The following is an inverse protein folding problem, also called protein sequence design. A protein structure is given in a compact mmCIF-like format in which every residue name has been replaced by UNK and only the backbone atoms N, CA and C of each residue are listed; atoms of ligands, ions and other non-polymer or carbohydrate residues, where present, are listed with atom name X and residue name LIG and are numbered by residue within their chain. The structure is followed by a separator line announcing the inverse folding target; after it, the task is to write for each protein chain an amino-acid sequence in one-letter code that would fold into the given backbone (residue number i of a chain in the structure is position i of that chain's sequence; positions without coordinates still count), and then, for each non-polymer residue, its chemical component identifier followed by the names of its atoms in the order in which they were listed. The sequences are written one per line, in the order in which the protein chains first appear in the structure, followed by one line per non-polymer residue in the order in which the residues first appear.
data_IF_661259733125
#
_entry.id   IF_661259733125
#
_cell.length_a   1.000
_cell.length_b   1.000
_cell.length_c   1.000
_cell.angle_alpha   90.00
_cell.angle_beta   90.00
_cell.angle_gamma   90.00
#
_symmetry.space_group_name_H-M   'P 1'
#
loop_
_entity.id
_entity.type
_entity.pdbx_description
1 polymer ?
#
# COMPACT_ATOMS: atom_id res chain seq x y z
N UNK A 1 -33.67 19.25 31.57
CA UNK A 1 -32.92 19.14 30.22
C UNK A 1 -31.15 19.18 30.90
N UNK A 2 -30.55 18.41 30.70
CA UNK A 2 -29.03 18.35 30.97
C UNK A 2 -28.17 18.95 30.33
N UNK A 3 -27.97 19.87 30.13
CA UNK A 3 -27.29 20.66 28.97
C UNK A 3 -26.41 20.01 28.58
N UNK A 4 -25.71 19.95 26.80
CA UNK A 4 -25.14 19.13 26.00
C UNK A 4 -23.82 19.48 26.44
N UNK A 5 -23.56 18.17 26.85
CA UNK A 5 -22.19 18.00 27.38
C UNK A 5 -20.50 18.44 26.60
N UNK A 6 -19.92 19.25 26.97
CA UNK A 6 -18.86 19.47 25.56
C UNK A 6 -18.34 18.45 24.93
N UNK A 7 -18.65 17.00 25.35
CA UNK A 7 -18.37 16.09 24.33
C UNK A 7 -19.51 16.03 23.27
N UNK A 8 -20.69 16.07 23.56
CA UNK A 8 -21.52 16.09 22.39
C UNK A 8 -21.63 17.09 21.81
N UNK A 9 -20.66 17.78 21.44
CA UNK A 9 -20.38 19.06 20.61
C UNK A 9 -18.80 18.57 19.74
N UNK A 10 -17.79 17.83 20.37
CA UNK A 10 -16.49 17.53 20.00
C UNK A 10 -16.56 16.97 18.44
N UNK A 11 -15.53 17.38 17.98
CA UNK A 11 -15.21 16.74 16.67
C UNK A 11 -14.83 15.37 16.85
N UNK A 12 -14.80 14.55 18.05
CA UNK A 12 -14.85 13.26 18.67
C UNK A 12 -15.81 12.34 18.12
N UNK A 13 -17.50 13.07 18.57
CA UNK A 13 -18.24 12.58 18.45
C UNK A 13 -18.82 12.16 17.26
N UNK A 14 -18.21 13.39 16.07
CA UNK A 14 -18.81 13.52 14.96
C UNK A 14 -18.13 12.28 13.79
N UNK A 15 -17.15 12.17 14.17
CA UNK A 15 -16.29 11.29 14.07
C UNK A 15 -16.07 9.53 13.96
N UNK A 16 -17.20 9.63 15.08
CA UNK A 16 -17.33 8.07 15.92
C UNK A 16 -19.10 7.79 15.46
N UNK A 17 -19.63 8.46 15.55
CA UNK A 17 -20.94 8.94 15.21
C UNK A 17 -21.39 8.04 13.47
N UNK A 18 -21.09 7.82 12.39
CA UNK A 18 -20.81 8.03 11.44
C UNK A 18 -21.83 6.83 10.44
N UNK A 19 -22.03 6.22 11.57
CA UNK A 19 -22.38 4.41 11.41
C UNK A 19 -21.63 3.47 10.97
N UNK A 20 -20.25 3.75 10.86
CA UNK A 20 -19.11 2.61 10.36
C UNK A 20 -18.22 2.23 11.85
N UNK A 21 -17.53 1.05 11.42
CA UNK A 21 -16.67 0.38 12.56
C UNK A 21 -15.23 1.68 12.50
N UNK A 22 -15.44 1.87 14.06
CA UNK A 22 -13.94 2.85 14.24
C UNK A 22 -13.28 1.56 15.05
N UNK A 23 -11.70 2.01 15.41
CA UNK A 23 -10.77 1.41 15.47
C UNK A 23 -10.12 2.77 16.92
N UNK A 24 -10.89 2.36 18.36
CA UNK A 24 -10.68 3.42 19.35
C UNK A 24 -9.29 2.93 20.32
N UNK A 25 -8.31 3.60 20.72
CA UNK A 25 -7.53 2.99 21.33
C UNK A 25 -7.29 4.62 22.50
N UNK A 26 -7.15 3.99 23.98
CA UNK A 26 -7.21 4.98 24.74
C UNK A 26 -5.41 4.64 25.91
N UNK A 27 -4.56 5.48 24.92
CA UNK A 27 -3.45 4.99 25.91
C UNK A 27 -3.43 6.37 27.13
N UNK A 28 -3.30 5.34 28.23
CA UNK A 28 -3.45 5.92 29.74
C UNK A 28 -2.24 5.97 30.44
N UNK A 29 -1.64 6.92 30.53
CA UNK A 29 -0.20 7.73 31.35
C UNK A 29 -1.07 8.37 33.21
N UNK A 30 0.09 8.42 34.09
CA UNK A 30 -0.39 8.45 35.27
C UNK A 30 -0.89 9.90 35.58
N UNK A 31 -1.27 11.28 34.64
CA UNK A 31 -1.82 12.40 34.21
C UNK A 31 -2.43 12.51 33.30
N UNK A 32 -2.86 12.13 32.38
CA UNK A 32 -3.46 12.10 30.72
C UNK A 32 -3.85 10.92 30.31
N UNK A 33 -4.89 11.10 29.39
CA UNK A 33 -5.47 10.05 28.65
C UNK A 33 -5.00 10.52 27.51
N UNK A 34 -4.65 9.86 26.46
CA UNK A 34 -4.37 10.02 25.00
C UNK A 34 -5.21 9.21 24.04
N UNK A 35 -5.97 10.06 23.32
CA UNK A 35 -7.18 9.24 22.43
C UNK A 35 -6.42 9.34 20.89
N UNK A 36 -6.96 7.91 20.42
CA UNK A 36 -6.64 7.29 19.00
C UNK A 36 -7.80 6.72 18.42
N UNK A 37 -8.05 7.55 17.22
CA UNK A 37 -9.29 7.00 16.40
C UNK A 37 -9.12 6.80 15.21
N UNK A 38 -8.94 5.43 14.49
CA UNK A 38 -8.39 4.45 13.45
C UNK A 38 -7.14 4.50 13.49
N UNK A 39 -6.11 4.81 14.43
CA UNK A 39 -4.82 5.38 14.27
C UNK A 39 -4.09 6.53 14.03
N UNK A 40 -5.02 7.45 14.42
CA UNK A 40 -4.86 8.91 14.25
C UNK A 40 -5.05 9.05 15.87
N UNK A 41 -3.82 9.95 16.16
CA UNK A 41 -4.14 10.90 17.66
C UNK A 41 -5.01 12.03 17.20
N UNK A 42 -6.33 11.70 18.10
CA UNK A 42 -7.24 13.21 18.13
C UNK A 42 -7.30 13.92 19.19
N UNK A 43 -6.81 13.81 20.48
CA UNK A 43 -6.32 14.87 21.33
C UNK A 43 -5.96 14.13 22.60
N UNK A 44 -5.48 14.52 23.68
CA UNK A 44 -5.40 14.20 25.07
C UNK A 44 -6.13 15.20 26.56
N UNK A 45 -6.27 14.79 27.01
CA UNK A 45 -6.95 14.84 28.24
C UNK A 45 -6.36 14.76 29.64
N UNK A 46 -6.47 16.15 30.19
CA UNK A 46 -5.79 15.50 31.32
C UNK A 46 -6.49 14.79 32.34
N UNK A 47 -6.21 14.17 33.45
CA UNK A 47 -6.79 13.21 34.50
C UNK A 47 -6.86 14.13 35.72
N UNK A 48 -7.71 14.47 36.09
CA UNK A 48 -7.95 15.10 37.50
C UNK A 48 -7.62 14.59 38.21
N UNK A 49 -6.66 13.18 38.65
CA UNK A 49 -6.20 12.73 39.55
C UNK A 49 -5.63 11.61 39.02
N UNK A 50 -4.23 11.10 39.74
CA UNK A 50 -3.67 9.29 39.01
C UNK A 50 -4.50 8.26 39.14
N UNK A 51 -4.28 7.65 38.10
CA UNK A 51 -5.07 6.15 38.21
C UNK A 51 -4.89 5.56 39.48
N UNK A 52 -3.55 5.57 40.14
CA UNK A 52 -3.80 4.82 41.12
C UNK A 52 -4.33 4.71 41.97
N UNK A 53 -6.01 5.36 42.52
CA UNK A 53 -6.45 6.11 43.52
C UNK A 53 -7.59 5.06 43.52
N UNK A 54 -8.41 4.12 42.34
CA UNK A 54 -8.99 3.87 42.09
C UNK A 54 -9.41 2.48 42.76
N UNK A 55 -10.26 2.74 44.12
CA UNK A 55 -10.42 1.78 45.25
C UNK A 55 -11.12 0.50 44.35
N UNK A 56 -12.22 0.90 43.65
CA UNK A 56 -13.27 -0.23 43.08
C UNK A 56 -12.61 -0.35 41.93
N UNK A 57 -11.70 -1.33 41.52
CA UNK A 57 -11.20 -1.77 40.18
C UNK A 57 -12.09 -1.95 39.37
N UNK A 58 -13.03 -1.61 38.73
CA UNK A 58 -14.08 -1.61 37.89
C UNK A 58 -14.01 -1.19 36.59
N UNK A 59 -13.79 -1.86 35.36
CA UNK A 59 -13.63 -0.87 34.02
C UNK A 59 -15.12 -1.48 33.73
N UNK A 60 -16.13 -0.52 33.57
CA UNK A 60 -17.03 -0.80 33.25
C UNK A 60 -17.29 -0.24 31.85
N UNK A 61 -17.83 -1.12 30.95
CA UNK A 61 -17.94 -1.05 28.96
C UNK A 61 -19.45 -1.05 29.02
N UNK A 62 -20.04 -0.29 28.27
CA UNK A 62 -21.11 -0.20 27.00
C UNK A 62 -21.70 1.49 28.07
N UNK A 63 -23.18 1.75 27.52
CA UNK A 63 -24.01 2.40 28.23
C UNK A 63 -25.39 2.07 28.79
N UNK A 64 -26.06 2.51 29.50
CA UNK A 64 -27.32 2.32 29.74
C UNK A 64 -28.32 3.11 28.82
N UNK A 65 -28.11 4.13 28.28
CA UNK A 65 -28.65 4.87 27.40
C UNK A 65 -28.28 4.93 25.86
N UNK A 66 -27.21 4.49 25.58
CA UNK A 66 -26.88 4.55 23.83
C UNK A 66 -26.50 3.23 23.53
N UNK A 67 -26.94 2.18 22.75
CA UNK A 67 -26.60 1.41 21.78
C UNK A 67 -25.58 1.51 20.96
N UNK A 68 -24.34 0.80 21.32
CA UNK A 68 -23.35 0.99 20.55
C UNK A 68 -23.05 -1.00 20.32
N UNK A 69 -22.32 -1.25 19.08
CA UNK A 69 -21.78 -2.43 18.83
C UNK A 69 -20.29 -2.59 19.21
N UNK A 70 -20.02 -3.01 20.44
CA UNK A 70 -18.31 -3.56 20.91
C UNK A 70 -17.92 -4.90 20.41
N UNK A 71 -16.64 -4.87 19.09
CA UNK A 71 -15.88 -5.55 18.83
C UNK A 71 -14.18 -6.00 19.28
N UNK A 72 -14.05 -6.71 19.92
CA UNK A 72 -12.47 -7.08 20.57
C UNK A 72 -12.05 -5.85 21.83
N UNK A 73 -12.08 -6.61 23.24
CA UNK A 73 -11.80 -5.84 24.05
C UNK A 73 -10.61 -5.97 24.35
N UNK A 74 -9.67 -5.07 24.16
CA UNK A 74 -8.48 -5.84 24.61
C UNK A 74 -7.58 -4.79 25.80
N UNK A 75 -6.86 -5.02 26.29
CA UNK A 75 -6.50 -4.66 27.57
C UNK A 75 -4.67 -4.98 28.04
N UNK A 76 -4.05 -3.51 27.64
CA UNK A 76 -2.38 -3.87 27.39
C UNK A 76 -2.30 -2.93 28.45
N UNK A 77 -1.25 -3.94 30.11
CA UNK A 77 -0.53 -3.32 30.49
C UNK A 77 0.55 -2.62 30.42
N UNK A 78 0.84 -1.66 29.25
CA UNK A 78 2.31 -1.43 28.93
C UNK A 78 1.42 -0.51 28.49
N UNK A 79 2.03 1.13 27.97
CA UNK A 79 1.94 2.44 27.04
C UNK A 79 1.94 1.64 25.94
N UNK A 80 1.14 2.02 24.79
CA UNK A 80 1.46 1.37 23.13
C UNK A 80 2.17 3.12 22.28
N UNK A 81 3.40 2.84 22.01
CA UNK A 81 3.40 3.51 20.65
C UNK A 81 2.85 3.90 19.42
N UNK A 82 3.04 4.57 19.14
CA UNK A 82 2.21 4.88 17.09
C UNK A 82 2.63 3.50 16.75
N UNK A 83 3.58 2.68 16.46
CA UNK A 83 4.01 1.73 15.95
C UNK A 83 3.40 -0.06 16.59
N UNK A 84 3.06 0.21 17.58
CA UNK A 84 2.09 -0.15 18.20
C UNK A 84 0.54 -0.76 17.87
N UNK A 85 0.26 0.23 17.25
CA UNK A 85 -1.35 1.15 17.28
C UNK A 85 -1.22 0.89 16.42
N UNK A 86 -0.22 1.02 14.89
CA UNK A 86 -0.60 0.95 13.80
C UNK A 86 -0.10 -0.96 13.35
N UNK A 87 0.21 -1.59 14.15
CA UNK A 87 0.85 -3.15 14.32
C UNK A 87 -0.81 -3.44 14.55
N UNK A 88 -1.54 -2.84 15.56
CA UNK A 88 -3.15 -3.88 16.31
C UNK A 88 -3.85 -3.29 15.25
N UNK A 89 -3.82 -2.14 14.66
CA UNK A 89 -5.08 -1.84 13.35
C UNK A 89 -4.37 -2.42 12.20
N UNK A 90 -3.60 -3.04 11.84
CA UNK A 90 -3.45 -3.56 10.15
C UNK A 90 -3.51 -5.47 10.36
N UNK A 91 -3.05 -5.82 11.89
CA UNK A 91 -2.79 -7.51 12.13
C UNK A 91 -3.93 -7.45 13.15
N UNK A 92 -4.44 -6.90 14.55
CA UNK A 92 -5.24 -7.18 14.91
C UNK A 92 -6.79 -7.74 13.95
N UNK A 93 -6.67 -7.65 12.48
CA UNK A 93 -7.68 -8.60 12.26
C UNK A 93 -8.47 -10.03 12.86
N UNK A 94 -8.26 -10.34 13.59
CA UNK A 94 -8.10 -11.86 14.48
C UNK A 94 -9.47 -12.29 14.50
N UNK A 95 -10.63 -11.31 14.11
CA UNK A 95 -11.79 -11.50 14.27
C UNK A 95 -12.53 -10.86 13.42
N UNK A 96 -12.68 -10.34 12.02
CA UNK A 96 -12.85 -10.25 11.03
C UNK A 96 -13.02 -11.38 9.89
N UNK A 97 -11.53 -12.30 10.24
CA UNK A 97 -11.21 -13.36 9.45
C UNK A 97 -11.82 -14.68 10.47
N UNK A 98 -12.11 -14.41 11.26
CA UNK A 98 -13.01 -15.32 12.27
C UNK A 98 -14.32 -15.49 11.51
N UNK A 99 -15.39 -14.13 11.64
CA UNK A 99 -16.60 -13.75 11.74
C UNK A 99 -16.72 -13.79 10.32
N UNK A 100 -15.66 -13.63 8.96
CA UNK A 100 -16.12 -13.51 7.67
C UNK A 100 -16.44 -15.09 7.34
N UNK A 101 -16.39 -16.33 8.08
CA UNK A 101 -16.54 -17.81 8.30
C UNK A 101 -15.24 -18.39 7.18
N UNK A 102 -14.14 -17.83 7.07
CA UNK A 102 -13.09 -18.35 7.53
C UNK A 102 -12.64 -19.05 8.65
N UNK A 103 -13.30 -19.27 9.54
CA UNK A 103 -13.50 -20.08 10.34
C UNK A 103 -12.35 -21.47 9.99
N UNK A 104 -11.26 -21.39 10.11
CA UNK A 104 -10.30 -22.73 9.92
C UNK A 104 -11.04 -23.96 11.03
N UNK A 105 -11.66 -24.58 10.29
CA UNK A 105 -11.93 -26.09 10.55
C UNK A 105 -9.82 -25.75 10.92
N UNK A 106 -9.14 -25.91 12.38
CA UNK A 106 -7.78 -26.69 12.00
C UNK A 106 -8.00 -27.68 11.84
N UNK A 107 -8.46 -28.25 10.96
CA UNK A 107 -7.43 -29.48 9.91
C UNK A 107 -6.10 -28.38 10.02
N UNK A 108 -4.95 -28.78 10.99
CA UNK A 108 -3.74 -28.46 10.70
C UNK A 108 -3.58 -28.07 9.64
N UNK A 109 -3.35 -26.75 9.48
CA UNK A 109 -2.35 -26.64 7.48
C UNK A 109 -1.02 -27.43 8.04
N UNK A 110 -1.38 -28.02 7.15
CA UNK A 110 0.19 -28.71 7.07
C UNK A 110 1.04 -27.92 6.89
N UNK A 111 2.20 -27.85 7.71
CA UNK A 111 3.83 -27.19 7.76
C UNK A 111 4.02 -26.42 6.03
N UNK A 112 3.56 -27.53 5.02
CA UNK A 112 3.49 -27.50 3.72
C UNK A 112 2.64 -26.01 3.32
N UNK A 113 1.44 -26.06 3.35
CA UNK A 113 0.74 -24.83 3.24
C UNK A 113 1.13 -23.69 3.96
N UNK A 114 1.40 -23.63 5.44
CA UNK A 114 2.07 -22.17 5.47
C UNK A 114 3.36 -21.84 5.03
N UNK A 115 4.60 -22.69 4.66
CA UNK A 115 5.72 -22.95 3.83
C UNK A 115 5.00 -22.01 2.59
N UNK A 116 4.11 -22.79 1.63
CA UNK A 116 3.64 -22.70 0.44
C UNK A 116 2.66 -20.77 0.75
N UNK A 117 2.25 -20.61 1.42
CA UNK A 117 1.67 -19.44 1.49
C UNK A 117 2.72 -18.30 2.06
N UNK A 118 3.78 -18.12 2.78
CA UNK A 118 5.12 -17.86 2.92
C UNK A 118 5.47 -17.40 1.63
N UNK A 119 6.11 -18.47 0.65
CA UNK A 119 6.46 -18.56 -0.15
C UNK A 119 6.09 -17.54 -1.42
N UNK A 120 4.23 -17.57 -1.53
CA UNK A 120 3.95 -17.12 -2.40
C UNK A 120 3.74 -15.43 -2.06
N UNK A 121 3.89 -15.32 -0.72
CA UNK A 121 3.38 -13.49 -0.60
C UNK A 121 5.01 -13.07 -0.29
N UNK A 122 6.32 -13.81 -0.35
CA UNK A 122 7.74 -13.16 -0.51
C UNK A 122 8.01 -13.32 -2.16
N UNK A 123 7.38 -13.95 -3.29
CA UNK A 123 7.50 -13.76 -4.25
C UNK A 123 6.60 -12.85 -4.30
N UNK A 124 5.09 -12.11 -4.01
CA UNK A 124 4.43 -11.27 -4.57
C UNK A 124 5.23 -9.87 -3.96
N UNK A 125 5.96 -9.82 -2.95
CA UNK A 125 6.77 -8.54 -2.60
C UNK A 125 7.64 -8.65 -3.02
N UNK A 126 8.73 -9.43 -3.91
CA UNK A 126 9.82 -9.05 -4.19
C UNK A 126 9.24 -8.76 -5.68
N UNK A 127 8.35 -9.35 -6.70
CA UNK A 127 7.88 -9.25 -7.74
C UNK A 127 7.27 -7.70 -7.69
N UNK A 128 6.76 -7.07 -6.11
CA UNK A 128 6.35 -5.93 -6.50
C UNK A 128 7.51 -4.96 -6.19
N UNK A 129 8.63 -5.50 -5.37
CA UNK A 129 10.23 -4.76 -5.23
C UNK A 129 10.70 -4.27 -6.64
N UNK A 130 11.12 -5.75 -7.50
CA UNK A 130 11.41 -5.45 -9.13
C UNK A 130 10.22 -4.42 -9.53
N UNK A 131 9.48 -4.36 -9.63
CA UNK A 131 8.26 -3.52 -10.00
C UNK A 131 8.61 -1.72 -10.20
N UNK A 132 8.90 -1.47 -8.86
CA UNK A 132 9.26 -0.27 -8.54
C UNK A 132 10.80 0.25 -8.72
N UNK A 133 11.81 -0.52 -8.33
CA UNK A 133 13.71 -0.89 -9.28
C UNK A 133 13.18 -0.63 -10.69
N UNK A 134 12.67 -1.46 -11.31
CA UNK A 134 12.15 -1.43 -12.83
C UNK A 134 11.48 -0.18 -13.47
N UNK A 135 10.79 0.88 -12.63
CA UNK A 135 10.12 2.02 -13.28
C UNK A 135 11.20 2.94 -12.74
N UNK A 136 12.35 2.96 -11.53
CA UNK A 136 12.97 4.13 -11.12
C UNK A 136 14.69 4.17 -12.45
N UNK A 137 15.01 2.66 -12.05
CA UNK A 137 16.02 2.41 -14.03
C UNK A 137 15.43 3.05 -15.03
N UNK A 138 14.00 2.97 -15.45
CA UNK A 138 13.55 3.50 -16.47
C UNK A 138 13.53 5.47 -16.37
N UNK A 139 13.14 5.75 -15.43
CA UNK A 139 13.14 7.33 -14.98
C UNK A 139 14.33 7.81 -15.32
N UNK A 140 15.29 6.91 -14.66
CA UNK A 140 16.91 7.41 -14.61
C UNK A 140 17.47 7.40 -15.70
N UNK A 141 17.18 6.43 -16.85
CA UNK A 141 17.29 6.15 -18.23
C UNK A 141 17.29 7.07 -18.98
N UNK A 142 15.93 7.61 -18.98
CA UNK A 142 15.51 8.26 -19.90
C UNK A 142 15.78 10.09 -19.32
N UNK A 143 16.52 10.22 -18.25
CA UNK A 143 16.42 11.68 -17.48
C UNK A 143 18.16 11.42 -18.48
N UNK A 144 19.11 10.38 -18.06
CA UNK A 144 20.52 10.22 -18.72
C UNK A 144 20.29 10.44 -20.25
N UNK A 145 19.05 10.17 -21.07
CA UNK A 145 18.92 10.46 -22.47
C UNK A 145 18.91 11.70 -23.04
N UNK A 146 17.92 12.28 -22.48
CA UNK A 146 17.76 13.89 -22.26
C UNK A 146 19.13 14.75 -21.47
N UNK A 147 19.87 14.37 -20.73
CA UNK A 147 21.01 15.11 -21.04
C UNK A 147 22.10 14.89 -22.42
N UNK A 148 22.06 13.63 -22.57
CA UNK A 148 22.99 13.59 -23.71
C UNK A 148 22.45 14.14 -24.98
N UNK A 149 21.29 13.98 -25.46
CA UNK A 149 20.05 14.99 -25.87
C UNK A 149 21.16 16.48 -26.03
N UNK A 150 20.61 17.17 -24.79
CA UNK A 150 20.82 18.46 -24.70
C UNK A 150 22.82 18.75 -24.88
N UNK A 151 23.56 17.99 -24.62
CA UNK A 151 24.82 18.10 -25.00
C UNK A 151 25.02 18.63 -26.30
N UNK A 152 24.62 16.78 -26.95
CA UNK A 152 24.73 17.00 -28.78
C UNK A 152 24.18 18.14 -29.02
N UNK A 153 23.07 19.13 -28.86
CA UNK A 153 22.32 20.32 -29.51
C UNK A 153 23.84 21.02 -29.29
N UNK A 154 24.34 20.99 -28.22
CA UNK A 154 24.93 21.93 -27.87
C UNK A 154 26.43 22.00 -29.06
N UNK A 155 27.17 20.91 -29.13
CA UNK A 155 28.54 20.90 -29.83
C UNK A 155 28.20 20.85 -31.01
N UNK A 156 26.55 20.69 -31.66
CA UNK A 156 25.78 20.95 -32.86
C UNK A 156 25.86 22.68 -33.42
N UNK A 157 25.39 23.50 -32.37
CA UNK A 157 25.29 24.83 -32.21
C UNK A 157 27.09 24.99 -32.44
N UNK A 158 27.75 24.49 -31.94
CA UNK A 158 29.14 25.25 -31.60
C UNK A 158 30.04 24.93 -32.50
N UNK A 159 29.39 23.52 -33.31
CA UNK A 159 29.69 23.66 -35.02
C UNK A 159 29.33 24.22 -35.97
N UNK A 160 28.19 24.75 -35.95
CA UNK A 160 27.50 25.78 -36.88
C UNK A 160 28.08 27.18 -36.45
N UNK A 161 28.45 27.96 -35.86
CA UNK A 161 28.85 28.57 -34.85
C UNK A 161 30.74 28.96 -35.71
N UNK A 162 31.28 27.55 -35.48
CA UNK A 162 32.46 27.08 -36.20
C UNK A 162 32.42 27.52 -37.69
N UNK A 163 31.57 26.65 -38.48
CA UNK A 163 31.70 27.24 -39.81
C UNK A 163 31.24 28.62 -40.36
N UNK A 164 30.33 29.22 -39.30
CA UNK A 164 29.91 30.80 -40.29
C UNK A 164 31.44 31.32 -39.22
N UNK A 165 32.57 31.04 -38.57
CA UNK A 165 33.61 31.61 -38.81
C UNK A 165 34.90 31.33 -39.79
N UNK A 166 34.21 30.21 -41.01
CA UNK A 166 35.86 30.36 -42.49
C UNK A 166 36.44 29.05 -41.33
N UNK A 167 36.59 28.55 -40.42
CA UNK A 167 37.58 27.48 -40.33
C UNK A 167 37.86 26.22 -41.35
N UNK A 168 39.03 26.54 -42.35
CA UNK A 168 39.04 25.73 -43.53
C UNK A 168 39.18 24.32 -43.37
N UNK A 169 39.28 23.75 -42.06
CA UNK A 169 39.75 22.55 -41.96
C UNK A 169 38.67 21.08 -42.00
N UNK A 170 38.02 21.40 -43.26
CA UNK A 170 36.34 20.62 -43.01
C UNK A 170 37.15 19.20 -43.23
N UNK A 171 38.19 18.82 -42.51
CA UNK A 171 38.27 17.23 -42.48
C UNK A 171 37.75 16.90 -40.97
N UNK A 172 38.04 18.02 -40.22
CA UNK A 172 37.41 17.41 -38.46
C UNK A 172 36.32 18.11 -38.40
N UNK A 173 35.71 18.67 -39.36
CA UNK A 173 34.31 18.68 -38.87
C UNK A 173 32.97 17.88 -39.77
N UNK A 174 33.88 17.08 -40.64
CA UNK A 174 33.21 15.76 -41.51
C UNK A 174 33.50 14.93 -40.42
N UNK A 175 34.49 14.33 -39.72
CA UNK A 175 34.78 13.67 -38.97
C UNK A 175 33.88 14.00 -37.62
N UNK A 176 33.84 15.19 -36.97
CA UNK A 176 32.82 15.46 -36.15
C UNK A 176 31.52 15.00 -36.53
N UNK A 177 30.68 15.60 -37.40
CA UNK A 177 29.31 14.98 -37.88
C UNK A 177 29.07 13.55 -37.74
N UNK A 178 29.86 12.77 -38.42
CA UNK A 178 29.94 11.53 -38.84
C UNK A 178 29.35 11.06 -37.09
N UNK A 179 30.69 11.36 -36.31
CA UNK A 179 30.61 10.81 -35.24
C UNK A 179 29.53 11.20 -34.27
N UNK A 180 29.07 12.60 -34.81
CA UNK A 180 27.46 12.92 -33.61
C UNK A 180 26.27 12.06 -34.77
N UNK A 181 26.35 11.73 -35.49
CA UNK A 181 25.35 11.12 -36.22
C UNK A 181 25.25 10.04 -35.52
N UNK A 182 26.28 9.01 -35.73
CA UNK A 182 26.36 7.85 -34.80
C UNK A 182 25.95 7.74 -33.58
N UNK A 183 26.28 8.69 -33.13
CA UNK A 183 25.96 9.12 -31.36
C UNK A 183 24.31 9.12 -31.00
N UNK A 184 23.52 10.09 -32.28
CA UNK A 184 22.07 10.07 -32.03
C UNK A 184 21.70 8.90 -32.22
N UNK A 185 21.95 7.96 -33.56
CA UNK A 185 21.50 6.76 -34.01
C UNK A 185 21.47 5.81 -32.92
N UNK A 186 22.39 5.85 -31.72
CA UNK A 186 22.51 5.09 -30.71
C UNK A 186 21.62 5.52 -29.56
N UNK A 187 21.27 7.08 -29.32
CA UNK A 187 20.82 7.65 -28.59
C UNK A 187 19.30 7.12 -28.57
N UNK A 188 18.72 7.24 -29.68
CA UNK A 188 17.56 6.92 -30.49
C UNK A 188 17.32 5.41 -30.26
N UNK A 189 18.21 4.47 -30.79
CA UNK A 189 18.39 3.00 -30.10
C UNK A 189 17.62 2.75 -28.84
N UNK A 190 18.44 3.17 -28.04
CA UNK A 190 18.22 3.38 -26.30
C UNK A 190 16.87 3.80 -26.18
N UNK A 191 16.61 5.01 -27.06
CA UNK A 191 14.86 5.25 -26.49
C UNK A 191 14.01 4.17 -26.47
N UNK A 192 14.15 3.60 -28.25
CA UNK A 192 13.58 1.89 -28.57
C UNK A 192 13.34 1.48 -27.13
N UNK A 193 14.52 1.20 -27.06
CA UNK A 193 14.65 -0.09 -26.01
C UNK A 193 14.00 0.57 -24.33
N UNK A 194 14.16 1.23 -24.31
CA UNK A 194 13.54 1.85 -22.88
C UNK A 194 12.14 2.02 -22.67
N UNK A 195 11.70 2.13 -24.23
CA UNK A 195 9.96 2.63 -24.13
C UNK A 195 9.49 0.52 -24.20
N UNK A 196 10.20 0.07 -25.10
CA UNK A 196 10.60 -1.49 -24.56
C UNK A 196 9.72 -2.19 -23.68
N UNK A 197 10.87 -2.01 -23.02
CA UNK A 197 10.37 -2.04 -21.52
C UNK A 197 9.67 -1.91 -20.58
N UNK A 198 8.84 -0.50 -21.03
CA UNK A 198 7.84 -0.02 -20.69
C UNK A 198 6.52 -0.75 -20.61
N UNK A 199 6.51 -1.10 -21.97
CA UNK A 199 5.31 -1.49 -22.53
C UNK A 199 5.39 -3.45 -21.97
N UNK A 200 5.99 -3.81 -21.66
CA UNK A 200 6.20 -5.30 -21.53
C UNK A 200 5.05 -5.57 -20.41
N UNK A 201 4.42 -4.91 -19.69
CA UNK A 201 3.15 -5.20 -19.14
C UNK A 201 1.76 -6.22 -19.60
N UNK A 202 2.21 -6.84 -20.46
CA UNK A 202 1.10 -8.01 -20.80
C UNK A 202 1.68 -9.41 -19.90
N UNK A 203 1.18 -9.04 -19.09
CA UNK A 203 1.09 -10.55 -17.94
C UNK A 203 1.56 -11.54 -18.59
N UNK A 204 1.76 -13.20 -17.97
CA UNK A 204 1.73 -14.04 -18.25
C UNK A 204 0.20 -14.61 -18.26
N UNK A 205 -0.18 -14.85 -19.41
CA UNK A 205 -1.58 -15.33 -19.79
C UNK A 205 -1.59 -16.48 -18.54
N UNK A 206 -2.49 -17.19 -17.75
CA UNK A 206 -3.29 -17.99 -16.66
C UNK A 206 -3.22 -19.55 -17.58
N UNK A 207 -2.42 -20.37 -17.20
CA UNK A 207 -3.09 -21.66 -17.79
C UNK A 207 -4.75 -21.77 -17.77
N UNK A 208 -5.03 -21.37 -19.53
CA UNK A 208 -6.53 -22.46 -19.52
C UNK A 208 -6.78 -23.26 -19.06
N UNK A 209 -7.40 -23.72 -17.87
CA UNK A 209 -8.14 -25.22 -17.54
C UNK A 209 -8.60 -25.31 -18.59
N UNK A 210 -9.26 -26.92 -19.29
CA UNK A 210 -10.36 -27.53 -19.91
C UNK A 210 -11.28 -27.86 -19.00
N UNK A 211 -12.26 -27.11 -18.97
CA UNK A 211 -13.39 -27.12 -17.90
C UNK A 211 -14.40 -27.43 -18.82
N UNK A 212 -14.62 -28.41 -19.48
CA UNK A 212 -16.00 -28.75 -20.52
C UNK A 212 -16.98 -30.08 -19.20
N UNK A 213 -17.64 -29.13 -18.94
CA UNK A 213 -18.91 -29.55 -17.98
C UNK A 213 -19.96 -30.01 -18.63
N UNK A 214 -20.14 -31.21 -19.69
CA UNK A 214 -21.45 -31.80 -20.04
C UNK A 214 -22.76 -32.35 -18.91
N UNK A 215 -23.55 -31.17 -19.03
CA UNK A 215 -25.00 -31.41 -18.71
C UNK A 215 -25.60 -32.52 -19.32
N UNK A 216 -25.81 -33.53 -18.35
CA UNK A 216 -26.78 -34.57 -18.63
C UNK A 216 -27.93 -34.48 -17.53
N UNK A 217 -28.67 -33.97 -18.63
CA UNK A 217 -30.07 -34.23 -18.15
C UNK A 217 -31.35 -35.51 -18.46
N UNK A 218 -30.71 -36.23 -16.81
CA UNK A 218 -31.33 -37.43 -16.57
C UNK A 218 -32.94 -37.65 -16.40
N UNK A 219 -33.98 -37.41 -16.80
CA UNK A 219 -35.49 -37.71 -16.44
C UNK A 219 -35.63 -39.73 -16.04
N UNK A 220 -36.25 -39.09 -15.09
CA UNK A 220 -36.94 -40.77 -14.12
C UNK A 220 -37.87 -40.19 -13.46
N UNK A 221 -39.19 -40.11 -13.52
CA UNK A 221 -39.84 -40.80 -13.86
C UNK A 221 -40.61 -41.55 -12.19
N UNK A 222 -41.92 -41.23 -11.91
CA UNK A 222 -42.58 -41.69 -10.68
C UNK A 222 -43.35 -42.89 -11.12
N UNK A 223 -43.08 -44.22 -10.63
CA UNK A 223 -44.11 -44.54 -10.49
C UNK A 223 -43.83 -44.86 -8.97
N UNK A 224 -45.06 -44.88 -8.33
CA UNK A 224 -46.41 -45.39 -7.85
C UNK A 224 -46.57 -46.80 -6.38
N UNK A 225 -47.04 -46.29 -5.79
CA UNK A 225 -47.29 -47.51 -5.08
C UNK A 225 -47.49 -46.76 -3.78
#
# INVERSE_FOLDING_TARGET
PAGDTAWQRSDFRTRVSDGRWHHLVYVVEPTQVTFVIDGEVTGAQPLPRPITDCADGTISVGSATTNADLVDFQYIPRKLDVSDLDFLRERGKLLDDVLSGSGVQAAEESPTQTLMRLAKSQTTRTQEEFGHLKADITVMLRQLVKTLQGKLAGVREASENLEARGAQDSSVLVSLAEKMEGLSQTVQDLDVQITGLSAGQGGPGGPGGPGGRRRLEGSRQADGL
#
